data_IF_605894363128
#
_entry.id   IF_605894363128
#
_cell.length_a   1.000
_cell.length_b   1.000
_cell.length_c   1.000
_cell.angle_alpha   90.00
_cell.angle_beta   90.00
_cell.angle_gamma   90.00
#
_symmetry.space_group_name_H-M   'P 1'
#
loop_
_entity.id
_entity.type
_entity.pdbx_description
1 polymer ?
#
# COMPACT_ATOMS: atom_id res chain seq x y z
N UNK A 1 49.79 28.92 36.87
CA UNK A 1 49.21 27.96 36.24
C UNK A 1 47.86 27.27 36.72
N UNK A 2 46.43 28.23 35.97
CA UNK A 2 45.52 28.03 36.39
C UNK A 2 45.02 27.44 35.36
N UNK A 3 44.18 26.15 34.98
CA UNK A 3 43.55 25.65 33.88
C UNK A 3 42.13 26.31 34.17
N UNK A 4 42.02 26.98 33.10
CA UNK A 4 40.50 27.51 32.63
C UNK A 4 39.50 26.21 31.98
N UNK A 5 38.69 25.35 32.88
CA UNK A 5 37.42 24.61 31.87
C UNK A 5 36.73 25.88 31.03
N UNK A 6 36.65 25.32 29.80
CA UNK A 6 35.82 25.83 29.07
C UNK A 6 34.60 25.29 29.18
N UNK A 7 33.51 25.70 29.32
CA UNK A 7 32.30 25.22 28.88
C UNK A 7 32.12 25.68 27.71
N UNK A 8 31.01 24.66 26.69
CA UNK A 8 30.57 25.58 25.41
C UNK A 8 28.83 26.00 25.64
N UNK A 9 29.27 27.29 25.73
CA UNK A 9 27.84 28.14 25.74
C UNK A 9 26.66 27.21 24.92
N UNK A 10 25.12 27.30 25.71
CA UNK A 10 24.03 26.69 25.27
C UNK A 10 23.51 27.16 24.09
N UNK A 11 24.04 28.21 23.49
CA UNK A 11 23.41 29.35 22.22
C UNK A 11 23.37 28.37 21.09
N UNK A 12 24.70 27.52 20.65
CA UNK A 12 24.48 27.01 19.82
C UNK A 12 23.64 25.82 19.26
N UNK A 13 22.89 25.24 19.90
CA UNK A 13 22.04 24.14 19.69
C UNK A 13 20.88 24.57 19.26
N UNK A 14 20.41 25.81 19.67
CA UNK A 14 18.89 26.44 19.46
C UNK A 14 18.75 26.34 17.68
N UNK A 15 19.95 26.77 17.12
CA UNK A 15 19.79 27.58 15.55
C UNK A 15 19.53 26.35 14.35
N UNK A 16 19.76 24.98 15.09
CA UNK A 16 19.73 23.48 13.94
C UNK A 16 17.96 23.58 13.93
N UNK A 17 17.25 23.76 14.81
CA UNK A 17 15.82 23.28 14.97
C UNK A 17 14.69 23.99 14.41
N UNK A 18 15.72 25.90 13.96
CA UNK A 18 14.74 26.36 13.23
C UNK A 18 14.83 26.46 11.42
N UNK A 19 16.33 25.91 11.65
CA UNK A 19 16.44 25.94 10.12
C UNK A 19 15.49 25.38 9.06
N UNK A 20 15.00 24.22 9.42
CA UNK A 20 14.47 23.48 8.67
C UNK A 20 12.72 23.80 8.53
N UNK A 21 12.76 25.06 8.98
CA UNK A 21 11.37 25.43 8.94
C UNK A 21 11.01 26.65 7.91
N UNK A 22 11.93 26.80 7.43
CA UNK A 22 12.12 28.13 6.42
C UNK A 22 12.62 27.95 5.28
N UNK A 23 13.41 26.69 4.79
CA UNK A 23 13.49 26.12 3.33
C UNK A 23 11.94 25.77 2.25
N UNK A 24 11.40 26.06 1.70
CA UNK A 24 10.50 25.65 0.60
C UNK A 24 11.06 24.11 -0.02
N UNK A 25 12.47 23.71 -0.78
CA UNK A 25 12.48 22.58 -0.92
C UNK A 25 12.51 21.25 0.57
N UNK A 26 12.77 21.67 1.35
CA UNK A 26 12.48 20.15 2.53
C UNK A 26 11.00 20.19 2.77
N UNK A 27 10.22 20.93 2.50
CA UNK A 27 8.47 21.12 2.63
C UNK A 27 8.49 20.06 1.52
N UNK A 28 8.81 20.73 0.38
CA UNK A 28 8.09 20.13 -1.29
C UNK A 28 8.93 18.15 -1.28
N UNK A 29 9.99 18.21 -0.94
CA UNK A 29 10.58 16.61 -0.52
C UNK A 29 9.95 16.01 0.55
N UNK A 30 9.57 16.36 1.26
CA UNK A 30 8.10 15.68 2.24
C UNK A 30 6.73 15.54 1.48
N UNK A 31 6.36 16.15 0.72
CA UNK A 31 5.34 16.85 0.39
C UNK A 31 5.23 15.05 -1.10
N UNK A 32 6.43 15.37 -1.51
CA UNK A 32 6.40 14.02 -2.58
C UNK A 32 6.67 13.15 -1.71
N UNK A 33 6.95 12.29 -1.01
CA UNK A 33 7.00 11.09 -0.40
C UNK A 33 5.81 10.96 0.17
N UNK A 34 4.80 11.64 0.70
CA UNK A 34 3.56 11.33 0.96
C UNK A 34 2.37 10.81 0.03
N UNK A 35 2.80 11.31 -1.30
CA UNK A 35 1.75 11.28 -2.30
C UNK A 35 2.58 9.88 -2.78
N UNK A 36 1.50 9.29 -4.15
CA UNK A 36 2.15 7.91 -5.15
C UNK A 36 2.70 8.33 -5.83
N UNK A 37 3.96 8.00 -6.68
CA UNK A 37 3.85 6.69 -6.76
C UNK A 37 4.83 6.18 -5.18
N UNK A 38 4.75 5.33 -4.52
CA UNK A 38 5.56 5.11 -3.35
C UNK A 38 6.34 4.61 -3.16
N UNK A 39 6.76 3.60 -4.64
CA UNK A 39 8.04 3.06 -4.91
C UNK A 39 8.99 3.73 -5.71
N UNK A 40 8.55 5.04 -5.93
CA UNK A 40 9.66 5.95 -7.32
C UNK A 40 9.73 5.15 -8.64
N UNK A 41 8.46 4.05 -8.56
CA UNK A 41 8.75 3.51 -9.84
C UNK A 41 9.10 2.59 -9.88
N UNK A 42 9.49 2.25 -9.10
CA UNK A 42 10.43 0.60 -8.86
C UNK A 42 8.75 -0.61 -8.99
N UNK A 43 8.33 -0.44 -8.73
CA UNK A 43 7.12 -1.24 -8.61
C UNK A 43 6.46 -1.47 -10.71
N UNK A 44 7.55 -1.04 -11.51
CA UNK A 44 7.57 -1.09 -12.87
C UNK A 44 7.38 -1.96 -13.65
N UNK A 45 7.90 -3.19 -13.80
CA UNK A 45 8.07 -4.43 -14.15
C UNK A 45 8.15 -4.30 -15.81
N UNK A 46 7.71 -3.10 -16.55
CA UNK A 46 7.64 -2.90 -17.82
C UNK A 46 9.48 -2.82 -18.59
N UNK A 47 10.15 -4.07 -18.87
CA UNK A 47 11.69 -3.86 -19.45
C UNK A 47 11.33 -2.22 -20.86
N UNK A 48 10.31 -2.49 -21.40
CA UNK A 48 10.94 -0.94 -22.23
C UNK A 48 9.72 -0.08 -21.67
N UNK A 49 10.15 1.02 -21.24
CA UNK A 49 9.51 2.44 -20.73
C UNK A 49 9.05 3.59 -22.06
N UNK A 50 9.42 3.35 -22.80
CA UNK A 50 9.22 4.31 -23.68
C UNK A 50 9.77 5.75 -23.20
N UNK A 51 8.74 7.01 -23.72
CA UNK A 51 8.76 8.22 -23.66
C UNK A 51 7.76 8.01 -21.86
N UNK A 52 8.94 8.43 -21.28
CA UNK A 52 8.04 8.93 -19.35
C UNK A 52 7.62 10.06 -19.13
N UNK A 53 6.37 10.74 -19.28
CA UNK A 53 5.58 11.65 -19.16
C UNK A 53 5.45 11.31 -17.94
N UNK A 54 5.99 12.25 -17.08
CA UNK A 54 6.06 12.59 -15.37
C UNK A 54 5.75 13.69 -15.14
N UNK A 55 4.63 14.29 -14.33
CA UNK A 55 4.21 15.38 -13.73
C UNK A 55 4.06 15.03 -12.13
N UNK A 56 4.77 15.08 -11.51
CA UNK A 56 3.99 15.54 -10.00
C UNK A 56 2.68 15.41 -9.63
N UNK A 57 1.75 14.49 -9.05
CA UNK A 57 0.49 14.72 -9.11
C UNK A 57 -0.35 14.89 -10.14
N UNK A 58 -0.06 14.92 -11.44
CA UNK A 58 -0.82 14.39 -12.51
C UNK A 58 -0.90 12.97 -13.25
N UNK A 59 -0.25 12.65 -12.86
CA UNK A 59 0.35 11.07 -13.55
C UNK A 59 0.17 10.14 -12.41
N UNK A 60 -0.81 9.56 -11.62
CA UNK A 60 -0.83 9.10 -10.77
C UNK A 60 -1.63 7.97 -10.63
N UNK A 61 -1.47 6.88 -11.16
CA UNK A 61 -1.87 5.48 -11.42
C UNK A 61 -0.65 4.44 -10.50
N UNK A 62 -1.23 4.45 -9.10
CA UNK A 62 0.04 3.71 -8.07
C UNK A 62 -0.16 2.06 -8.01
N UNK A 63 -1.37 1.95 -8.64
CA UNK A 63 -2.12 0.30 -8.77
C UNK A 63 -2.03 -0.45 -9.63
N UNK A 64 -1.83 -0.02 -11.11
CA UNK A 64 -1.35 -0.14 -12.05
C UNK A 64 0.06 -0.35 -12.34
N UNK A 65 0.65 -1.56 -13.19
CA UNK A 65 1.83 -2.02 -13.06
C UNK A 65 2.51 -2.91 -14.29
N UNK A 66 3.31 -1.95 -15.15
CA UNK A 66 3.78 -2.66 -16.33
C UNK A 66 3.12 -2.42 -17.41
N UNK A 67 2.78 -3.42 -18.62
CA UNK A 67 2.49 -3.12 -19.79
C UNK A 67 1.61 -4.41 -19.77
N UNK A 68 0.54 -4.14 -20.36
CA UNK A 68 -1.31 -5.20 -20.01
C UNK A 68 -0.90 -5.73 -21.20
N UNK A 69 0.02 -4.75 -22.65
CA UNK A 69 -0.09 -5.04 -23.90
C UNK A 69 0.70 -6.50 -24.67
N UNK A 70 1.59 -6.65 -23.61
CA UNK A 70 2.49 -7.91 -23.66
C UNK A 70 2.92 -9.04 -22.82
N UNK A 71 2.05 -8.66 -21.74
CA UNK A 71 2.36 -9.23 -20.58
C UNK A 71 2.09 -11.16 -20.85
N UNK A 72 2.81 -11.89 -20.34
CA UNK A 72 3.14 -13.20 -20.37
C UNK A 72 2.10 -13.79 -19.19
N UNK A 73 2.06 -13.10 -17.75
CA UNK A 73 2.05 -13.11 -16.65
C UNK A 73 0.85 -11.97 -16.23
N UNK A 74 -0.17 -12.27 -15.97
CA UNK A 74 -1.20 -11.20 -15.23
C UNK A 74 -1.34 -11.55 -13.49
N UNK A 75 -1.01 -10.56 -12.90
CA UNK A 75 -1.28 -11.11 -11.13
C UNK A 75 -2.22 -9.76 -11.07
N UNK A 76 -3.23 -9.96 -10.33
CA UNK A 76 -4.33 -9.11 -9.51
C UNK A 76 -3.79 -9.63 -7.93
N UNK A 77 -3.13 -8.73 -7.35
CA UNK A 77 -2.72 -8.67 -6.37
C UNK A 77 -3.66 -7.81 -4.72
N UNK A 78 -3.59 -8.28 -3.84
CA UNK A 78 -3.77 -7.40 -2.27
C UNK A 78 -3.03 -6.10 -2.34
N UNK A 79 -3.62 -5.28 -2.48
CA UNK A 79 -2.66 -3.68 -1.92
C UNK A 79 -2.25 -3.83 -0.82
N UNK A 80 -2.25 -4.40 0.21
CA UNK A 80 -1.42 -4.77 1.46
C UNK A 80 0.06 -5.15 1.21
N UNK A 81 0.27 -5.98 -0.18
CA UNK A 81 1.34 -6.39 -0.63
C UNK A 81 2.20 -5.36 -1.59
N UNK A 82 1.63 -4.15 -1.49
CA UNK A 82 2.16 -3.41 -2.69
C UNK A 82 3.87 -3.21 -2.42
N UNK A 83 4.60 -3.20 -1.45
CA UNK A 83 5.65 -2.54 -1.14
C UNK A 83 6.66 -4.36 -1.11
N UNK A 84 6.33 -5.00 -1.09
CA UNK A 84 7.04 -6.06 -0.98
C UNK A 84 7.50 -7.01 -2.46
N UNK A 85 6.40 -6.37 -4.20
CA UNK A 85 6.00 -6.92 -5.36
C UNK A 85 7.66 -6.43 -5.65
N UNK A 86 8.25 -5.23 -5.67
CA UNK A 86 9.57 -4.91 -6.61
C UNK A 86 10.38 -5.63 -6.56
N UNK A 87 10.83 -6.30 -5.07
CA UNK A 87 11.51 -7.60 -4.76
C UNK A 87 11.10 -9.12 -5.17
N UNK A 88 9.83 -9.41 -4.75
CA UNK A 88 9.19 -10.25 -4.59
C UNK A 88 9.36 -10.35 -7.19
N UNK A 89 9.26 -9.24 -7.60
CA UNK A 89 9.22 -9.52 -9.21
C UNK A 89 10.44 -9.75 -9.58
N UNK A 90 11.55 -9.43 -9.23
CA UNK A 90 12.92 -9.07 -9.30
C UNK A 90 13.58 -10.57 -9.66
N UNK A 91 13.51 -10.66 -8.21
CA UNK A 91 13.82 -12.85 -7.50
C UNK A 91 12.88 -13.66 -8.58
N UNK A 92 11.34 -12.99 -8.81
CA UNK A 92 10.89 -14.28 -10.01
C UNK A 92 11.78 -13.99 -11.16
N UNK A 93 11.98 -13.07 -12.01
CA UNK A 93 12.41 -12.84 -13.06
C UNK A 93 13.65 -13.53 -13.55
N UNK A 94 14.47 -13.21 -11.76
CA UNK A 94 15.74 -13.90 -12.12
C UNK A 94 15.75 -15.10 -12.39
N UNK A 95 14.65 -16.03 -12.06
CA UNK A 95 14.17 -17.77 -11.91
C UNK A 95 13.36 -17.79 -12.89
N UNK A 96 12.77 -16.57 -13.62
CA UNK A 96 12.14 -17.17 -15.25
C UNK A 96 12.24 -15.71 -15.90
N UNK A 97 13.92 -16.08 -16.97
CA UNK A 97 14.40 -14.95 -17.58
C UNK A 97 13.03 -14.84 -18.65
N UNK A 98 12.52 -15.78 -18.95
CA UNK A 98 11.80 -15.74 -20.25
C UNK A 98 10.66 -14.62 -20.32
N UNK A 99 10.13 -14.39 -18.51
CA UNK A 99 9.01 -13.56 -18.48
C UNK A 99 9.27 -12.43 -17.60
N UNK A 100 11.10 -11.98 -18.02
CA UNK A 100 11.42 -10.48 -17.56
C UNK A 100 10.85 -9.48 -18.43
N UNK A 101 10.24 -8.58 -17.97
CA UNK A 101 9.94 -7.33 -18.84
C UNK A 101 8.26 -7.72 -19.06
N UNK A 102 7.67 -8.80 -18.88
CA UNK A 102 6.55 -9.49 -19.65
C UNK A 102 5.56 -9.66 -17.64
N UNK A 103 5.88 -9.37 -17.27
CA UNK A 103 4.37 -9.18 -15.84
C UNK A 103 3.94 -7.88 -16.12
N UNK A 104 2.76 -8.03 -15.55
CA UNK A 104 1.92 -7.17 -15.77
C UNK A 104 0.97 -7.55 -14.58
N UNK A 105 0.70 -6.23 -13.27
CA UNK A 105 0.20 -7.23 -12.25
C UNK A 105 -0.90 -5.19 -11.72
N UNK A 106 -1.77 -5.42 -10.70
CA UNK A 106 -2.52 -4.96 -10.29
C UNK A 106 -2.50 -4.82 -8.57
N UNK A 107 -2.23 -3.96 -8.05
CA UNK A 107 -2.44 -3.83 -6.33
C UNK A 107 -3.85 -3.01 -5.96
N UNK A 108 -4.97 -3.17 -6.64
CA UNK A 108 -6.23 -2.67 -6.20
C UNK A 108 -6.74 -3.69 -5.10
N UNK A 109 -7.52 -2.86 -3.80
CA UNK A 109 -8.41 -3.47 -3.24
C UNK A 109 -9.21 -5.14 -3.70
N UNK A 110 -9.08 -5.72 -2.91
CA UNK A 110 -9.33 -7.70 -3.43
C UNK A 110 -10.94 -7.50 -4.35
N UNK A 111 -11.82 -6.94 -3.25
CA UNK A 111 -12.76 -6.59 -3.57
C UNK A 111 -13.24 -5.58 -4.76
N UNK A 112 -12.39 -4.88 -5.47
CA UNK A 112 -12.61 -4.07 -6.94
C UNK A 112 -11.68 -5.18 -7.65
N UNK A 113 -10.93 -5.58 -7.73
CA UNK A 113 -10.19 -6.87 -8.63
C UNK A 113 -11.30 -7.63 -8.91
N UNK A 114 -11.78 -8.35 -7.96
CA UNK A 114 -13.21 -9.11 -8.16
C UNK A 114 -14.64 -8.74 -9.17
N UNK A 115 -14.46 -7.06 -8.74
CA UNK A 115 -15.64 -6.85 -9.74
C UNK A 115 -14.88 -6.77 -11.25
N UNK A 116 -14.11 -6.05 -11.27
CA UNK A 116 -13.42 -6.23 -12.58
C UNK A 116 -13.46 -7.24 -13.05
N UNK A 117 -13.14 -8.62 -12.76
CA UNK A 117 -12.99 -9.70 -12.73
C UNK A 117 -14.28 -10.47 -13.44
N UNK A 118 -15.49 -10.02 -12.68
CA UNK A 118 -16.93 -10.29 -13.28
C UNK A 118 -17.81 -9.14 -13.96
N UNK A 119 -16.70 -8.28 -14.40
CA UNK A 119 -17.39 -7.53 -15.23
C UNK A 119 -16.44 -7.35 -16.73
N UNK A 120 -16.24 -8.58 -17.15
CA UNK A 120 -15.81 -9.23 -18.46
C UNK A 120 -14.11 -9.09 -17.95
N UNK A 121 -13.53 -8.92 -17.18
CA UNK A 121 -12.12 -8.09 -16.90
C UNK A 121 -11.44 -6.80 -17.17
N UNK A 122 -12.58 -5.53 -17.24
CA UNK A 122 -12.78 -4.56 -17.90
C UNK A 122 -12.66 -3.49 -16.21
N UNK A 123 -11.89 -2.88 -16.56
CA UNK A 123 -11.62 -1.78 -15.83
C UNK A 123 -11.57 -0.02 -16.10
N UNK A 124 -12.26 1.01 -15.81
CA UNK A 124 -11.71 2.06 -16.19
C UNK A 124 -11.47 3.06 -14.72
N UNK A 125 -10.38 3.89 -15.51
CA UNK A 125 -10.05 4.48 -14.34
C UNK A 125 -9.80 6.50 -15.48
N UNK A 126 -10.94 7.19 -14.53
CA UNK A 126 -11.36 8.24 -15.49
C UNK A 126 -11.75 8.07 -17.02
N UNK A 127 -10.38 8.63 -17.55
CA UNK A 127 -10.61 8.03 -19.64
C UNK A 127 -10.04 7.08 -19.89
N UNK A 128 -8.99 5.87 -19.18
CA UNK A 128 -8.63 4.93 -19.19
C UNK A 128 -9.40 3.79 -19.02
N UNK A 129 -9.63 2.89 -19.89
CA UNK A 129 -10.32 1.81 -20.33
C UNK A 129 -9.46 0.53 -20.25
N UNK A 130 -9.22 -0.62 -19.86
CA UNK A 130 -8.28 -1.62 -20.02
C UNK A 130 -9.03 -2.75 -19.49
N UNK A 131 -9.01 -4.23 -20.97
CA UNK A 131 -9.73 -5.42 -20.39
C UNK A 131 -8.36 -5.96 -20.53
N UNK A 132 -8.08 -6.60 -19.19
CA UNK A 132 -7.05 -7.47 -18.69
C UNK A 132 -7.40 -8.74 -17.63
N UNK A 133 -7.19 -9.88 -18.33
CA UNK A 133 -7.53 -11.04 -17.52
C UNK A 133 -6.36 -11.57 -16.53
N UNK A 134 -6.90 -11.62 -15.20
CA UNK A 134 -5.35 -12.43 -14.43
C UNK A 134 -5.28 -14.04 -14.93
N UNK A 135 -4.12 -14.41 -14.59
CA UNK A 135 -3.65 -15.31 -14.44
C UNK A 135 -3.96 -16.21 -12.95
N UNK A 136 -3.52 -15.13 -11.60
CA UNK A 136 -3.61 -15.04 -10.75
C UNK A 136 -3.85 -14.52 -9.73
N UNK A 137 -5.14 -14.62 -8.86
CA UNK A 137 -5.52 -13.75 -8.09
C UNK A 137 -5.60 -14.14 -6.52
N UNK A 138 -4.94 -12.27 -5.72
CA UNK A 138 -4.48 -13.01 -4.38
C UNK A 138 -6.01 -12.31 -3.39
N UNK A 139 -6.41 -12.74 -3.03
CA UNK A 139 -7.45 -12.24 -1.54
C UNK A 139 -7.27 -12.95 -0.30
N UNK A 140 -8.19 -12.70 0.25
CA UNK A 140 -8.19 -13.38 1.86
C UNK A 140 -8.61 -14.79 1.67
N UNK A 141 -8.22 -15.66 2.40
CA UNK A 141 -8.67 -17.11 2.16
C UNK A 141 -9.95 -17.12 2.41
N UNK A 142 -10.81 -16.39 3.57
CA UNK A 142 -11.98 -17.02 3.28
C UNK A 142 -13.02 -16.20 2.46
N UNK A 143 -12.24 -15.66 1.46
CA UNK A 143 -12.96 -15.31 0.11
C UNK A 143 -12.26 -15.92 -0.90
N UNK A 144 -11.10 -17.09 -0.97
CA UNK A 144 -10.82 -17.67 -1.85
C UNK A 144 -11.34 -18.65 -1.46
N UNK A 145 -11.82 -19.11 -0.57
CA UNK A 145 -12.34 -20.54 -0.63
C UNK A 145 -13.99 -20.52 -0.72
N UNK A 146 -14.49 -19.67 -0.39
CA UNK A 146 -15.89 -19.29 -1.54
C UNK A 146 -15.76 -19.23 -3.10
N UNK A 147 -14.65 -18.44 -3.54
CA UNK A 147 -14.56 -18.80 -5.01
C UNK A 147 -14.26 -20.04 -5.79
N UNK A 148 -13.61 -20.67 -4.91
CA UNK A 148 -13.59 -22.40 -4.93
C UNK A 148 -14.49 -23.20 -5.37
N UNK A 149 -15.25 -23.03 -4.03
CA UNK A 149 -16.37 -23.35 -4.55
C UNK A 149 -17.88 -23.22 -4.92
N UNK A 150 -17.24 -22.31 -5.60
CA UNK A 150 -18.21 -21.32 -7.03
C UNK A 150 -17.81 -22.11 -7.81
N UNK A 151 -15.93 -22.47 -8.01
CA UNK A 151 -15.35 -23.06 -9.41
C UNK A 151 -14.95 -22.05 -10.21
N UNK A 152 -14.80 -20.86 -9.62
CA UNK A 152 -14.34 -19.20 -9.75
C UNK A 152 -12.87 -19.40 -9.91
N UNK A 153 -12.29 -20.20 -8.93
CA UNK A 153 -10.76 -20.25 -9.04
C UNK A 153 -10.42 -22.20 -9.02
N UNK A 154 -9.32 -22.29 -9.70
CA UNK A 154 -8.98 -23.67 -10.02
C UNK A 154 -8.13 -24.12 -8.81
N UNK A 155 -7.13 -23.61 -8.14
CA UNK A 155 -6.21 -23.58 -7.10
C UNK A 155 -5.97 -22.86 -6.23
N UNK A 156 -5.85 -23.10 -4.88
CA UNK A 156 -5.81 -21.88 -3.73
C UNK A 156 -4.56 -22.58 -2.67
N UNK A 157 -3.84 -21.75 -2.83
CA UNK A 157 -2.55 -21.93 -2.00
C UNK A 157 -2.51 -20.66 -0.96
N UNK A 158 -2.41 -21.35 0.28
CA UNK A 158 -1.83 -20.13 1.15
C UNK A 158 -0.30 -20.03 1.52
N UNK A 159 -0.11 -18.56 1.49
CA UNK A 159 1.35 -18.13 1.67
C UNK A 159 1.97 -17.38 2.36
N UNK A 160 0.92 -16.61 3.27
CA UNK A 160 1.03 -15.78 4.24
C UNK A 160 -0.51 -15.45 5.45
N UNK A 161 0.32 -14.62 6.36
CA UNK A 161 -0.68 -14.70 7.39
C UNK A 161 -0.39 -13.50 7.75
N UNK A 162 -1.47 -12.58 8.27
CA UNK A 162 -1.14 -10.92 9.19
C UNK A 162 -1.82 -10.97 10.44
N UNK A 163 -1.30 -10.34 11.07
CA UNK A 163 -1.98 -9.89 12.50
C UNK A 163 -2.53 -8.39 12.22
N UNK A 164 -3.73 -8.15 12.79
CA UNK A 164 -4.26 -6.87 12.91
C UNK A 164 -3.52 -5.79 14.41
N UNK A 165 -3.25 -4.69 13.68
CA UNK A 165 -2.47 -3.87 14.80
C UNK A 165 -3.13 -2.37 14.97
N UNK A 166 -2.78 -1.98 16.76
CA UNK A 166 -3.29 -0.46 15.77
C UNK A 166 -1.97 0.33 16.00
N UNK A 167 -1.78 0.92 14.84
CA UNK A 167 -0.48 2.33 14.42
C UNK A 167 -1.05 3.64 15.50
N UNK A 168 0.09 4.09 15.89
CA UNK A 168 -0.18 5.51 16.73
C UNK A 168 1.07 6.01 16.11
N UNK A 169 1.04 7.37 16.36
CA UNK A 169 2.32 8.18 16.11
C UNK A 169 3.27 8.08 17.34
N UNK A 170 3.91 8.19 16.64
CA UNK A 170 5.63 8.09 17.74
C UNK A 170 4.98 8.83 19.06
N UNK A 171 5.47 7.95 20.15
CA UNK A 171 5.15 7.89 21.62
C UNK A 171 4.46 7.94 22.01
N UNK A 172 3.29 7.65 21.32
CA UNK A 172 1.95 7.54 21.68
C UNK A 172 1.37 8.44 22.21
N UNK A 173 1.16 9.86 21.90
CA UNK A 173 0.60 10.82 22.64
C UNK A 173 -0.88 11.11 23.04
N UNK A 174 -1.82 9.87 22.71
CA UNK A 174 -3.77 9.51 23.10
C UNK A 174 -3.58 8.83 24.19
N UNK A 175 -1.91 8.01 24.58
CA UNK A 175 -2.23 6.57 25.22
C UNK A 175 -2.95 5.48 24.59
N UNK A 176 -3.19 5.51 23.62
CA UNK A 176 -4.11 4.34 23.06
C UNK A 176 -3.05 2.97 23.24
N UNK A 177 -4.07 2.03 24.11
CA UNK A 177 -3.31 1.06 24.99
C UNK A 177 -3.89 -0.20 24.47
N UNK A 178 -5.99 -0.12 24.44
CA UNK A 178 -6.91 -1.53 23.97
C UNK A 178 -7.56 -0.75 23.01
N UNK A 179 -8.48 -1.48 22.07
CA UNK A 179 -9.41 -1.44 21.68
C UNK A 179 -10.25 -0.39 22.18
N UNK A 180 -10.69 -0.13 22.56
CA UNK A 180 -11.83 0.58 23.80
C UNK A 180 -11.35 2.14 23.45
N UNK A 181 -9.82 2.70 23.81
CA UNK A 181 -9.50 3.30 23.78
C UNK A 181 -9.36 4.28 22.10
N UNK A 182 -9.88 3.33 21.38
CA UNK A 182 -10.43 4.06 19.84
C UNK A 182 -12.32 4.86 19.71
N UNK A 183 -12.91 4.32 20.72
CA UNK A 183 -13.86 4.79 20.41
C UNK A 183 -13.77 6.53 21.61
N UNK A 184 -12.91 6.94 22.02
CA UNK A 184 -13.05 8.09 22.49
C UNK A 184 -13.03 9.27 21.55
N UNK A 185 -13.66 10.30 22.64
CA UNK A 185 -14.19 11.24 21.24
C UNK A 185 -12.56 12.25 20.76
N UNK A 186 -12.14 12.06 21.54
CA UNK A 186 -10.62 12.82 21.49
C UNK A 186 -9.39 11.96 20.56
N UNK A 187 -10.20 10.81 19.86
CA UNK A 187 -9.33 9.45 19.16
C UNK A 187 -9.66 9.76 17.97
N UNK A 188 -9.61 10.48 16.71
CA UNK A 188 -9.54 9.79 15.35
C UNK A 188 -9.10 8.52 14.57
N UNK A 189 -9.86 7.78 13.90
CA UNK A 189 -9.42 6.40 13.46
C UNK A 189 -9.79 6.69 11.96
N UNK A 190 -8.45 6.11 11.42
CA UNK A 190 -8.32 5.93 9.72
C UNK A 190 -8.84 4.16 9.71
N UNK A 191 -10.06 4.00 8.91
CA UNK A 191 -10.23 2.93 8.78
C UNK A 191 -10.37 2.22 7.41
N UNK A 192 -10.22 1.21 6.74
CA UNK A 192 -10.56 0.63 5.40
C UNK A 192 -11.84 0.83 5.15
N UNK A 193 -12.18 0.78 3.70
CA UNK A 193 -13.74 1.01 3.00
C UNK A 193 -14.10 -0.37 3.35
N UNK A 194 -15.37 -0.41 4.09
CA UNK A 194 -15.84 -1.88 4.26
C UNK A 194 -17.14 -2.58 3.18
N UNK A 195 -16.68 -1.50 2.02
CA UNK A 195 -17.80 -1.83 0.65
C UNK A 195 -17.19 -3.39 -0.15
N UNK A 196 -15.05 -2.73 0.01
CA UNK A 196 -14.25 -3.60 -1.02
C UNK A 196 -13.65 -3.94 -0.34
N UNK A 197 -13.33 -3.71 1.04
CA UNK A 197 -11.87 -3.86 1.93
C UNK A 197 -12.53 -5.39 2.77
N UNK A 198 -12.04 -6.48 2.76
CA UNK A 198 -12.50 -7.79 3.75
C UNK A 198 -11.74 -7.96 5.71
N UNK A 199 -10.71 -6.62 5.04
CA UNK A 199 -10.39 -6.45 6.59
C UNK A 199 -11.25 -5.55 7.60
N UNK A 200 -12.28 -4.81 6.63
CA UNK A 200 -13.14 -3.83 7.83
C UNK A 200 -13.58 -4.62 8.93
N UNK A 201 -14.51 -6.16 8.26
CA UNK A 201 -14.98 -7.07 8.90
C UNK A 201 -14.42 -7.42 10.40
N UNK A 202 -13.17 -7.55 9.77
CA UNK A 202 -12.45 -8.14 11.41
C UNK A 202 -12.09 -7.12 12.09
N UNK A 203 -12.20 -5.90 11.28
CA UNK A 203 -12.09 -4.68 12.56
C UNK A 203 -13.15 -4.36 13.39
N UNK A 204 -14.40 -4.57 12.80
CA UNK A 204 -15.54 -4.33 13.44
C UNK A 204 -15.47 -5.59 14.25
N UNK A 205 -15.92 -6.73 14.01
CA UNK A 205 -16.01 -7.42 14.95
C UNK A 205 -14.85 -7.59 15.90
N UNK A 206 -13.55 -7.07 15.73
CA UNK A 206 -12.97 -7.09 17.05
C UNK A 206 -12.84 -5.61 18.04
N UNK A 207 -13.65 -4.70 17.32
CA UNK A 207 -14.34 -3.34 18.03
C UNK A 207 -15.45 -4.27 19.06
N UNK A 208 -16.59 -4.49 18.50
CA UNK A 208 -17.86 -5.07 19.15
C UNK A 208 -17.62 -6.43 19.84
N UNK A 209 -16.31 -7.15 20.45
CA UNK A 209 -16.03 -7.81 20.90
C UNK A 209 -15.56 -7.36 22.31
N UNK A 210 -14.63 -6.10 21.83
CA UNK A 210 -13.99 -4.93 22.88
C UNK A 210 -15.15 -4.21 23.60
N UNK A 211 -15.99 -3.52 23.22
CA UNK A 211 -16.66 -2.66 23.55
C UNK A 211 -18.61 -2.84 23.61
N UNK A 212 -18.44 -3.58 23.11
CA UNK A 212 -20.21 -3.59 22.30
C UNK A 212 -20.79 -2.88 21.11
N UNK A 213 -21.50 -3.06 20.69
CA UNK A 213 -22.02 -1.36 19.44
C UNK A 213 -21.70 -0.56 20.23
N UNK A 214 -21.51 0.23 21.07
CA UNK A 214 -21.22 1.87 21.09
C UNK A 214 -19.50 2.05 21.13
N UNK A 215 -19.11 0.70 20.63
CA UNK A 215 -17.88 0.94 20.18
C UNK A 215 -17.51 0.80 18.78
#
# INVERSE_FOLDING_TARGET
MQKRKWKPNSLLKVVGALGVLLFPAARACFAQRAVPPWSGGANNPAAYKGYIFEVPQINNVPDLHGNPCDARLVLFIAGNQFMVLPRLIEAFEAQHPDLKGRIYYETLPPGILLRQMENRNTLTLGNLTLTVRPDIYEAGARRLAALAAQGKVRSVVRYASNDLAIMVRKGNPKHIRSLRDLGRPDVRVSMPNPEWEGVAQLIEQSLRNAGGEEL
#
